data_IF_037377916562
#
_entry.id   IF_037377916562
#
_cell.length_a   1.000
_cell.length_b   1.000
_cell.length_c   1.000
_cell.angle_alpha   90.00
_cell.angle_beta   90.00
_cell.angle_gamma   90.00
#
_symmetry.space_group_name_H-M   'P 1'
#
loop_
_entity.id
_entity.type
_entity.pdbx_description
1 polymer ?
#
# COMPACT_ATOMS: atom_id res chain seq x y z
N UNK A 1 15.05 -9.29 -10.50
CA UNK A 1 13.78 -10.35 -10.28
C UNK A 1 13.26 -11.22 -11.34
N UNK A 2 13.26 -10.49 -12.72
CA UNK A 2 12.74 -11.49 -13.94
C UNK A 2 14.12 -12.52 -14.57
N UNK A 3 15.25 -11.71 -14.05
CA UNK A 3 16.13 -12.88 -14.29
C UNK A 3 16.83 -13.57 -13.71
N UNK A 4 16.66 -13.14 -12.33
CA UNK A 4 16.89 -13.88 -10.82
C UNK A 4 16.08 -15.56 -10.94
N UNK A 5 14.68 -15.38 -11.72
CA UNK A 5 13.76 -16.60 -11.58
C UNK A 5 14.22 -17.53 -12.86
N UNK A 6 14.46 -16.72 -13.92
CA UNK A 6 14.76 -17.59 -15.19
C UNK A 6 16.61 -18.11 -15.06
N UNK A 7 17.43 -17.39 -14.60
CA UNK A 7 18.85 -18.39 -13.81
C UNK A 7 18.20 -19.14 -13.16
N UNK A 8 17.70 -19.10 -12.20
CA UNK A 8 17.48 -20.33 -11.00
C UNK A 8 16.79 -21.59 -12.38
N UNK A 9 15.46 -21.49 -13.27
CA UNK A 9 15.37 -22.44 -13.68
C UNK A 9 16.38 -23.20 -15.02
N UNK A 10 17.32 -22.34 -15.35
CA UNK A 10 18.00 -22.56 -16.08
C UNK A 10 18.97 -23.81 -15.10
N UNK A 11 19.29 -23.32 -14.21
CA UNK A 11 20.10 -24.04 -13.14
C UNK A 11 19.46 -25.35 -13.02
N UNK A 12 18.25 -25.67 -12.81
CA UNK A 12 16.84 -26.42 -12.37
C UNK A 12 17.10 -27.55 -13.89
N UNK A 13 17.56 -27.24 -15.21
CA UNK A 13 17.94 -27.97 -16.14
C UNK A 13 16.28 -28.22 -16.85
N UNK A 14 15.43 -27.21 -16.72
CA UNK A 14 14.47 -26.38 -17.32
C UNK A 14 14.66 -26.20 -19.00
N UNK A 15 13.74 -26.75 -19.41
CA UNK A 15 14.05 -26.58 -20.99
C UNK A 15 14.20 -24.74 -21.67
N UNK A 16 14.69 -24.41 -22.32
CA UNK A 16 14.72 -23.62 -22.88
C UNK A 16 13.85 -22.13 -23.73
N UNK A 17 12.92 -23.09 -24.24
CA UNK A 17 11.47 -22.89 -25.18
C UNK A 17 10.76 -22.53 -23.47
N UNK A 18 10.31 -23.17 -22.44
CA UNK A 18 9.69 -22.98 -21.34
C UNK A 18 10.26 -21.54 -20.88
N UNK A 19 11.64 -21.58 -20.45
CA UNK A 19 11.93 -20.71 -19.94
C UNK A 19 11.62 -19.12 -20.34
N UNK A 20 11.86 -19.10 -22.03
CA UNK A 20 12.01 -18.06 -23.01
C UNK A 20 10.23 -17.97 -22.78
N UNK A 21 9.14 -18.68 -22.94
CA UNK A 21 7.98 -18.20 -22.59
C UNK A 21 7.69 -17.93 -20.99
N UNK A 22 8.17 -18.25 -20.25
CA UNK A 22 7.82 -17.40 -19.16
C UNK A 22 8.43 -16.08 -19.08
N UNK A 23 9.60 -16.15 -19.57
CA UNK A 23 10.07 -14.58 -19.23
C UNK A 23 9.29 -13.51 -20.54
N UNK A 24 8.66 -14.23 -21.49
CA UNK A 24 7.89 -12.93 -22.46
C UNK A 24 6.49 -13.05 -21.45
N UNK A 25 5.63 -14.00 -21.32
CA UNK A 25 4.86 -13.52 -20.17
C UNK A 25 4.74 -12.94 -19.31
N UNK A 26 5.95 -13.13 -18.46
CA UNK A 26 6.31 -11.66 -17.27
C UNK A 26 6.17 -10.47 -18.01
N UNK A 27 7.26 -10.43 -18.74
CA UNK A 27 7.20 -9.12 -19.27
C UNK A 27 5.99 -8.73 -19.84
N UNK A 28 5.43 -9.62 -20.77
CA UNK A 28 4.43 -8.94 -21.42
C UNK A 28 3.02 -8.75 -20.29
N UNK A 29 2.70 -9.64 -19.36
CA UNK A 29 1.92 -9.31 -17.70
C UNK A 29 1.71 -7.92 -17.16
N UNK A 30 3.38 -7.44 -17.08
CA UNK A 30 4.14 -6.06 -16.69
C UNK A 30 3.15 -5.16 -17.50
N UNK A 31 1.72 -4.90 -17.11
CA UNK A 31 1.18 -3.31 -16.69
C UNK A 31 2.11 -2.93 -16.21
N UNK A 32 2.72 -1.45 -16.31
CA UNK A 32 2.98 -0.87 -15.25
C UNK A 32 1.53 -0.63 -14.34
N UNK A 33 1.55 -0.81 -12.99
CA UNK A 33 0.63 -0.41 -12.77
C UNK A 33 0.43 1.61 -12.42
N UNK A 34 0.54 2.41 -13.17
CA UNK A 34 0.60 3.97 -13.28
C UNK A 34 0.57 4.38 -12.39
N UNK A 35 0.45 3.64 -10.99
CA UNK A 35 0.59 4.31 -10.35
C UNK A 35 1.27 3.98 -8.62
N UNK A 36 1.99 3.02 -9.40
CA UNK A 36 3.46 2.55 -8.61
C UNK A 36 4.62 3.77 -8.98
N UNK A 37 4.60 4.92 -7.98
CA UNK A 37 5.98 5.58 -7.90
C UNK A 37 5.04 7.08 -8.78
N UNK A 38 3.87 7.12 -8.88
CA UNK A 38 3.49 8.62 -9.51
C UNK A 38 4.17 9.60 -8.59
N UNK A 39 4.24 10.71 -8.95
CA UNK A 39 4.33 12.33 -7.75
C UNK A 39 3.47 12.39 -7.31
N UNK A 40 2.22 11.69 -7.86
CA UNK A 40 0.82 11.99 -7.06
C UNK A 40 0.51 11.10 -5.74
N UNK A 41 0.83 9.90 -5.92
CA UNK A 41 1.05 8.82 -5.03
C UNK A 41 1.30 9.04 -3.61
N UNK A 42 2.54 9.76 -3.86
CA UNK A 42 3.36 10.21 -3.01
C UNK A 42 2.95 11.48 -1.99
N UNK A 43 2.62 12.56 -3.16
CA UNK A 43 1.68 13.88 -2.58
C UNK A 43 0.60 13.36 -1.63
N UNK A 44 -0.15 12.31 -1.55
CA UNK A 44 -1.84 11.69 -1.27
C UNK A 44 -1.19 10.82 0.17
N UNK A 45 -0.29 10.25 -0.29
CA UNK A 45 0.67 9.05 1.05
C UNK A 45 1.31 10.08 2.15
N UNK A 46 1.98 11.20 1.73
CA UNK A 46 2.74 12.29 2.69
C UNK A 46 0.78 12.81 3.44
N UNK A 47 0.13 13.33 2.47
CA UNK A 47 -1.10 13.73 3.18
C UNK A 47 -1.54 13.36 4.13
N UNK A 48 -1.70 11.47 3.80
CA UNK A 48 -2.42 10.73 4.51
C UNK A 48 -1.30 10.41 6.05
N UNK A 49 -0.22 10.65 5.81
CA UNK A 49 0.65 10.14 7.00
C UNK A 49 0.74 11.33 7.61
N UNK A 50 0.56 12.42 7.81
CA UNK A 50 0.61 13.60 8.38
C UNK A 50 -0.73 14.19 8.58
N UNK A 51 -1.68 14.28 8.02
CA UNK A 51 -3.06 14.58 8.55
C UNK A 51 -3.72 13.82 9.74
N UNK A 52 -3.25 14.24 11.49
CA UNK A 52 -4.09 13.27 11.95
C UNK A 52 -5.71 13.10 11.44
N UNK A 53 -6.64 14.22 11.03
CA UNK A 53 -7.44 13.75 10.71
C UNK A 53 -7.75 12.26 9.68
N UNK A 54 -6.55 12.16 8.72
CA UNK A 54 -6.79 11.16 7.90
C UNK A 54 -6.48 10.14 8.37
N UNK A 55 -5.23 10.12 8.99
CA UNK A 55 -5.15 8.75 9.61
C UNK A 55 -6.14 8.60 10.61
N UNK A 56 -6.91 8.97 11.63
CA UNK A 56 -7.94 8.37 12.10
C UNK A 56 -8.90 7.56 11.38
N UNK A 57 -9.33 8.29 10.08
CA UNK A 57 -10.56 8.20 9.12
C UNK A 57 -10.03 6.47 9.35
N UNK A 58 -8.75 6.08 9.05
CA UNK A 58 -8.11 4.96 8.02
C UNK A 58 -8.19 4.32 9.18
N UNK A 59 -7.84 4.43 9.93
CA UNK A 59 -7.69 3.81 11.23
C UNK A 59 -9.30 3.04 11.29
N UNK A 60 -10.22 3.90 11.67
CA UNK A 60 -11.42 3.59 11.99
C UNK A 60 -11.81 2.72 10.99
N UNK A 61 -11.65 3.17 9.72
CA UNK A 61 -12.38 2.21 8.94
C UNK A 61 -11.67 0.32 8.70
N UNK A 62 -10.50 0.63 8.82
CA UNK A 62 -10.00 -0.78 8.97
C UNK A 62 -9.74 -1.13 10.06
N UNK A 63 -10.55 -1.03 11.64
CA UNK A 63 -9.60 -1.21 12.67
C UNK A 63 -9.75 -2.61 13.01
N UNK A 64 -11.18 -3.57 12.23
CA UNK A 64 -11.61 -4.84 12.74
C UNK A 64 -9.99 -6.02 11.71
N UNK A 65 -9.55 -5.01 10.93
CA UNK A 65 -8.50 -5.85 9.86
C UNK A 65 -7.24 -5.51 10.78
N UNK A 66 -6.70 -4.81 11.13
CA UNK A 66 -5.54 -4.53 12.33
C UNK A 66 -5.64 -5.49 13.44
N UNK A 67 -6.90 -5.46 13.88
CA UNK A 67 -6.98 -6.76 15.34
C UNK A 67 -7.01 -8.08 14.43
N UNK A 68 -7.93 -8.63 13.47
CA UNK A 68 -7.70 -9.73 12.95
C UNK A 68 -6.38 -10.00 12.40
N UNK A 69 -6.23 -9.33 12.08
CA UNK A 69 -4.29 -10.09 11.03
C UNK A 69 -3.39 -9.50 12.06
N UNK A 70 -3.38 -8.73 13.37
CA UNK A 70 -2.76 -8.84 14.46
C UNK A 70 -1.54 -7.80 13.71
N UNK A 71 -1.71 -6.96 13.33
CA UNK A 71 -0.99 -5.08 12.58
C UNK A 71 -0.96 -4.35 13.66
N UNK A 72 -0.25 -3.82 14.07
CA UNK A 72 -0.03 -2.50 14.66
C UNK A 72 -0.95 -1.35 14.69
N UNK A 73 -1.75 -0.74 15.42
CA UNK A 73 -2.39 0.65 14.76
C UNK A 73 -1.56 1.85 14.35
N UNK A 74 -1.63 2.14 13.65
CA UNK A 74 -0.47 3.42 12.80
C UNK A 74 -0.26 4.59 13.89
N UNK A 75 0.25 5.31 13.65
CA UNK A 75 0.70 6.16 14.75
C UNK A 75 -0.37 7.17 14.27
N UNK A 76 -1.05 7.96 14.86
CA UNK A 76 -1.65 9.21 14.62
C UNK A 76 -0.84 10.27 14.58
N UNK A 77 -0.61 11.32 13.76
CA UNK A 77 0.20 13.14 14.12
C UNK A 77 -0.90 13.54 15.15
N UNK A 78 -0.35 14.34 15.89
CA UNK A 78 -0.82 14.97 16.54
C UNK A 78 -2.24 16.04 15.73
N UNK A 79 -2.88 16.63 16.64
CA UNK A 79 -3.55 17.60 15.54
C UNK A 79 -2.29 19.29 15.57
N UNK A 80 -2.29 19.42 14.48
CA UNK A 80 -1.23 20.95 14.15
C UNK A 80 -2.80 22.11 13.82
N UNK A 81 -3.83 21.43 13.80
CA UNK A 81 -4.92 22.46 13.60
C UNK A 81 -6.37 22.14 14.59
N UNK A 82 -7.68 22.94 14.30
CA UNK A 82 -8.46 22.82 14.90
C UNK A 82 -8.95 22.00 14.82
N UNK A 83 -9.76 20.48 15.82
CA UNK A 83 -10.49 19.45 15.21
C UNK A 83 -11.36 19.73 14.27
N UNK A 84 -11.91 18.46 12.87
CA UNK A 84 -12.07 18.59 12.25
C UNK A 84 -13.91 18.77 12.46
N UNK A 85 -15.12 19.68 12.10
CA UNK A 85 -16.12 19.84 12.38
C UNK A 85 -16.99 18.80 13.02
N UNK A 86 -16.62 18.11 12.37
CA UNK A 86 -17.92 16.78 12.82
C UNK A 86 -17.37 16.03 13.99
N UNK A 87 -16.14 16.35 14.48
CA UNK A 87 -15.84 15.64 15.58
C UNK A 87 -16.63 16.82 16.57
N UNK A 88 -16.52 17.73 16.62
CA UNK A 88 -17.44 19.21 17.70
C UNK A 88 -18.88 18.33 17.97
N UNK A 89 -19.49 17.95 17.33
CA UNK A 89 -20.78 17.26 17.95
C UNK A 89 -20.63 16.25 18.62
N UNK A 90 -19.31 15.75 18.78
CA UNK A 90 -19.42 14.36 19.80
C UNK A 90 -19.26 15.06 21.05
N UNK A 91 -18.65 16.11 20.93
CA UNK A 91 -18.14 16.75 22.42
C UNK A 91 -19.22 16.79 23.14
N UNK A 92 -20.18 17.35 22.37
CA UNK A 92 -21.33 18.13 22.94
C UNK A 92 -22.73 17.12 23.47
N UNK A 93 -22.40 15.96 23.93
CA UNK A 93 -23.19 15.13 24.68
C UNK A 93 -22.89 14.57 25.72
N UNK A 94 -22.59 15.00 26.84
CA UNK A 94 -22.77 14.67 28.45
C UNK A 94 -23.83 15.37 29.00
#
# INVERSE_FOLDING_TARGET
MADDLTSALAKSGVDSEHIEYIRNSLLSSRTEHATAGSPDKDKYLRIARHSEYVMSVITRMFYHDYVLFGFPFPAIPRPTGPPPRFLENVVLRH
#
